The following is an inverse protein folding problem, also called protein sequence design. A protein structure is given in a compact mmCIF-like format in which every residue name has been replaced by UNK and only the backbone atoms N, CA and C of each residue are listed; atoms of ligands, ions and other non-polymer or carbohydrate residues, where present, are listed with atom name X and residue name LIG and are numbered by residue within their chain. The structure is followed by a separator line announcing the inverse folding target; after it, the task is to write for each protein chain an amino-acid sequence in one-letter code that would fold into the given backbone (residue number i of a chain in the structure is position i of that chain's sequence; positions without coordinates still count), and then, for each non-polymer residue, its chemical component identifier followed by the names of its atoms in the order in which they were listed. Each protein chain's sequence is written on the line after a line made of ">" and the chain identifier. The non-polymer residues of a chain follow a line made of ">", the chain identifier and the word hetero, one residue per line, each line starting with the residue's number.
data_IF_562961131298
#
_entry.id   IF_562961131298
#
_cell.length_a   1.000
_cell.length_b   1.000
_cell.length_c   1.000
_cell.angle_alpha   90.00
_cell.angle_beta   90.00
_cell.angle_gamma   90.00
#
_symmetry.space_group_name_H-M   'P 1'
#
loop_
_entity.id
_entity.type
_entity.pdbx_description
1 polymer ?
#
# COMPACT_ATOMS: atom_id res chain seq x y z
N UNK A 1 -7.36 -21.98 45.93
CA UNK A 1 -6.17 -21.92 45.62
C UNK A 1 -6.43 -21.95 44.12
N UNK A 2 -7.14 -22.95 43.59
CA UNK A 2 -6.83 -23.58 42.13
C UNK A 2 -8.24 -22.33 41.25
N UNK A 3 -8.58 -21.03 41.71
CA UNK A 3 -9.08 -20.28 41.00
C UNK A 3 -8.27 -19.64 40.30
N UNK A 4 -7.42 -18.96 41.08
CA UNK A 4 -6.32 -17.96 40.57
C UNK A 4 -5.82 -17.78 39.40
N UNK A 5 -5.21 -19.47 39.46
CA UNK A 5 -4.38 -20.20 38.65
C UNK A 5 -4.95 -20.30 37.38
N UNK A 6 -6.04 -20.66 36.94
CA UNK A 6 -7.09 -20.33 35.61
C UNK A 6 -7.11 -19.20 35.23
N UNK A 7 -7.49 -18.26 35.94
CA UNK A 7 -7.84 -16.61 35.46
C UNK A 7 -6.64 -15.94 34.99
N UNK A 8 -5.53 -16.35 35.57
CA UNK A 8 -4.05 -15.87 35.15
C UNK A 8 -4.04 -16.80 33.83
N UNK A 9 -4.08 -17.59 33.43
CA UNK A 9 -4.07 -18.59 32.31
C UNK A 9 -4.29 -17.68 31.28
N UNK A 10 -5.87 -17.15 31.37
CA UNK A 10 -6.53 -16.81 30.06
C UNK A 10 -6.10 -15.29 29.33
N UNK A 11 -5.78 -14.67 30.86
CA UNK A 11 -5.10 -12.75 30.40
C UNK A 11 -4.20 -13.66 29.69
N UNK A 12 -2.96 -14.48 29.97
CA UNK A 12 -1.67 -15.07 28.77
C UNK A 12 -2.35 -15.04 27.49
N UNK A 13 -3.15 -15.71 27.15
CA UNK A 13 -3.59 -16.47 26.42
C UNK A 13 -4.38 -14.89 25.01
N UNK A 14 -5.39 -13.84 25.62
CA UNK A 14 -5.37 -12.52 25.66
C UNK A 14 -4.40 -11.55 25.26
N UNK A 15 -2.79 -11.93 25.90
CA UNK A 15 -1.94 -10.73 25.76
C UNK A 15 -1.46 -11.61 24.35
N UNK A 16 -1.11 -12.53 24.74
CA UNK A 16 -0.57 -13.56 23.11
C UNK A 16 -1.26 -12.85 21.93
N UNK A 17 -2.44 -13.12 21.94
CA UNK A 17 -3.10 -12.73 20.53
C UNK A 17 -3.24 -11.47 20.37
N UNK A 18 -3.46 -10.67 21.21
CA UNK A 18 -3.06 -8.90 21.06
C UNK A 18 -1.19 -8.64 20.41
N UNK A 19 -0.27 -9.56 20.73
CA UNK A 19 1.05 -9.49 20.14
C UNK A 19 0.75 -9.99 18.63
N UNK A 20 0.54 -10.92 18.58
CA UNK A 20 0.05 -11.90 17.07
C UNK A 20 -0.41 -10.48 16.44
N UNK A 21 -1.44 -10.24 16.79
CA UNK A 21 -2.39 -9.08 15.65
C UNK A 21 -1.57 -7.70 16.09
N UNK A 22 -0.93 -7.18 16.64
CA UNK A 22 -0.05 -6.44 17.10
C UNK A 22 1.13 -6.61 15.84
N UNK A 23 2.25 -7.80 16.10
CA UNK A 23 2.89 -7.88 14.77
C UNK A 23 2.37 -8.07 13.78
N UNK A 24 1.14 -8.72 12.96
CA UNK A 24 0.26 -8.67 11.92
C UNK A 24 0.71 -7.28 11.42
N UNK A 25 -0.12 -6.76 12.11
CA UNK A 25 0.13 -4.88 12.05
C UNK A 25 0.99 -4.46 11.58
N UNK A 26 2.20 -4.57 12.21
CA UNK A 26 3.30 -3.95 12.63
C UNK A 26 4.18 -4.15 10.46
N UNK A 27 3.79 -6.00 10.59
CA UNK A 27 4.27 -6.32 9.48
C UNK A 27 3.74 -6.08 8.36
N UNK A 28 2.33 -5.36 8.19
CA UNK A 28 1.69 -4.73 7.02
C UNK A 28 2.15 -2.79 6.91
N UNK A 29 2.81 -2.41 7.99
CA UNK A 29 3.16 -1.26 7.71
C UNK A 29 4.44 -1.39 7.17
N UNK A 30 4.93 -2.30 7.48
CA UNK A 30 6.92 -2.33 7.09
C UNK A 30 6.87 -2.25 5.50
N UNK A 31 5.70 -2.72 4.36
CA UNK A 31 6.06 -2.04 3.33
C UNK A 31 5.28 -0.98 2.63
N UNK A 32 5.98 0.39 3.76
CA UNK A 32 5.60 1.75 2.92
C UNK A 32 5.81 1.88 1.26
N UNK A 33 4.33 1.76 0.90
CA UNK A 33 4.77 2.32 -0.51
C UNK A 33 5.17 3.62 -1.15
N UNK A 34 6.31 3.64 -1.65
CA UNK A 34 7.04 4.79 -1.55
C UNK A 34 6.76 4.77 -3.22
N UNK A 35 6.46 4.64 -4.05
CA UNK A 35 6.41 4.61 -5.54
C UNK A 35 4.71 4.28 -5.92
N UNK A 36 4.13 4.87 -7.13
CA UNK A 36 3.01 4.59 -7.79
C UNK A 36 3.26 4.70 -9.11
N UNK A 37 2.58 3.61 -9.74
CA UNK A 37 2.38 4.11 -11.23
C UNK A 37 1.19 4.51 -11.86
N UNK A 38 1.08 5.57 -12.38
CA UNK A 38 -0.25 5.68 -13.31
C UNK A 38 0.16 5.45 -14.86
N UNK A 39 -1.12 5.14 -15.51
CA UNK A 39 -0.98 5.20 -16.86
C UNK A 39 -1.78 6.14 -17.35
N UNK A 40 -0.68 7.29 -18.69
CA UNK A 40 -1.07 8.70 -19.15
C UNK A 40 -1.25 8.00 -20.52
N UNK A 41 -2.57 8.07 -21.19
CA UNK A 41 -2.99 8.31 -22.64
C UNK A 41 -2.68 9.21 -23.09
N UNK A 42 -1.50 9.56 -24.38
CA UNK A 42 -0.87 10.54 -24.70
C UNK A 42 -1.87 11.57 -25.30
N UNK A 43 -2.58 10.99 -26.35
CA UNK A 43 -4.04 11.49 -27.29
C UNK A 43 -4.90 12.14 -26.03
N UNK A 44 -5.33 11.62 -25.30
CA UNK A 44 -6.64 12.32 -24.39
C UNK A 44 -6.12 13.01 -23.02
N UNK A 45 -4.55 12.70 -22.57
CA UNK A 45 -3.98 12.88 -21.10
C UNK A 45 -5.04 12.44 -20.14
N UNK A 46 -5.68 11.07 -20.23
CA UNK A 46 -6.57 10.41 -19.57
C UNK A 46 -5.41 9.51 -18.27
N UNK A 47 -6.09 9.08 -17.46
CA UNK A 47 -5.25 8.66 -16.09
C UNK A 47 -5.50 7.46 -15.87
N UNK A 48 -5.26 6.22 -16.87
CA UNK A 48 -5.91 4.76 -16.62
C UNK A 48 -5.34 4.07 -15.15
N UNK A 49 -6.22 3.62 -14.13
CA UNK A 49 -5.99 2.91 -13.22
C UNK A 49 -6.16 1.26 -12.97
N UNK A 50 -5.95 0.59 -11.96
CA UNK A 50 -5.77 -0.90 -11.83
C UNK A 50 -7.11 -0.96 -11.98
N UNK A 51 -8.14 -2.36 -11.59
CA UNK A 51 -8.84 -2.51 -11.52
C UNK A 51 -9.81 -2.17 -10.24
N UNK A 52 -8.99 -1.75 -9.59
CA UNK A 52 -9.69 -1.62 -8.08
C UNK A 52 -9.85 0.21 -8.23
N UNK A 53 -9.57 0.72 -9.02
CA UNK A 53 -9.63 2.23 -9.35
C UNK A 53 -8.32 2.97 -8.88
N UNK A 54 -7.14 2.24 -8.27
CA UNK A 54 -6.01 3.03 -7.85
C UNK A 54 -4.82 2.77 -8.34
N UNK A 55 -4.34 3.50 -8.43
CA UNK A 55 -2.80 3.62 -8.87
C UNK A 55 -1.92 1.96 -8.86
N UNK A 56 -0.88 1.71 -9.48
CA UNK A 56 -0.12 0.92 -9.54
C UNK A 56 0.86 0.88 -7.98
N UNK A 57 0.77 -0.10 -7.65
CA UNK A 57 2.09 -0.31 -6.60
C UNK A 57 3.39 -1.15 -7.45
N UNK A 58 2.87 -2.19 -8.11
CA UNK A 58 3.98 -2.81 -9.06
C UNK A 58 4.45 -1.57 -10.34
N UNK A 59 5.09 -2.30 -10.98
CA UNK A 59 5.75 -1.29 -12.41
C UNK A 59 5.48 -2.44 -13.18
N UNK A 60 5.45 -3.65 -13.39
CA UNK A 60 5.35 -4.25 -14.86
C UNK A 60 3.94 -4.63 -14.53
N UNK A 61 2.86 -4.86 -13.42
CA UNK A 61 1.98 -4.64 -13.77
C UNK A 61 1.15 -4.05 -14.11
N UNK A 62 1.80 -2.62 -14.64
CA UNK A 62 0.90 -1.27 -15.02
C UNK A 62 1.83 -1.29 -16.56
N UNK A 63 3.17 -1.95 -16.67
CA UNK A 63 3.70 -2.26 -18.18
C UNK A 63 3.00 -3.09 -18.36
N UNK A 64 2.56 -4.43 -18.32
CA UNK A 64 1.47 -5.53 -18.88
C UNK A 64 0.70 -4.77 -19.12
N UNK A 65 -0.03 -3.80 -18.57
CA UNK A 65 -1.52 -3.48 -18.70
C UNK A 65 -1.08 -2.01 -20.29
N UNK A 66 0.23 -1.57 -20.30
CA UNK A 66 0.37 -0.90 -21.49
C UNK A 66 0.06 -1.19 -22.93
N UNK A 67 0.75 -2.79 -22.20
CA UNK A 67 0.91 -4.15 -23.65
C UNK A 67 -0.32 -4.22 -24.14
N UNK A 68 -1.43 -4.54 -23.13
CA UNK A 68 -2.54 -5.05 -23.45
C UNK A 68 -3.12 -3.73 -24.34
N UNK A 69 -3.41 -2.24 -23.98
CA UNK A 69 -4.22 -1.23 -24.77
C UNK A 69 -3.45 -0.59 -25.27
N UNK A 70 -1.82 -1.44 -25.96
CA UNK A 70 -1.93 -0.51 -27.46
C UNK A 70 -0.51 0.78 -26.68
N UNK A 71 1.20 0.15 -26.64
CA UNK A 71 2.23 0.53 -26.02
C UNK A 71 2.68 2.31 -26.65
N UNK A 72 2.33 2.26 -28.51
CA UNK A 72 2.21 4.03 -28.68
C UNK A 72 1.51 4.59 -28.39
N UNK A 73 0.33 5.02 -27.26
CA UNK A 73 -0.30 6.10 -27.05
C UNK A 73 -0.36 5.96 -25.70
N UNK A 74 0.38 5.20 -25.28
CA UNK A 74 0.13 5.22 -24.08
C UNK A 74 1.89 5.63 -22.87
N UNK A 75 1.87 6.36 -21.85
CA UNK A 75 2.62 6.30 -20.95
C UNK A 75 2.72 6.18 -19.97
N UNK A 76 3.95 5.65 -19.30
CA UNK A 76 4.20 5.26 -17.97
C UNK A 76 4.25 6.75 -16.97
N UNK A 77 3.69 6.96 -15.94
CA UNK A 77 3.88 7.89 -14.90
C UNK A 77 4.61 7.59 -13.72
N UNK A 78 5.01 7.86 -13.04
CA UNK A 78 5.88 7.70 -11.91
C UNK A 78 5.07 8.79 -10.53
N UNK A 79 5.35 8.02 -9.99
CA UNK A 79 4.41 9.41 -8.91
C UNK A 79 5.57 8.72 -6.86
N UNK A 80 6.28 9.25 -6.90
CA UNK A 80 6.88 9.35 -5.27
C UNK A 80 6.19 10.02 -4.12
N UNK A 81 6.14 9.03 -3.08
CA UNK A 81 5.77 9.57 -1.71
C UNK A 81 6.89 10.29 -1.14
N UNK A 82 6.36 11.99 -1.27
CA UNK A 82 6.91 13.03 -0.77
C UNK A 82 7.35 12.70 0.61
N UNK A 83 8.22 12.70 1.61
CA UNK A 83 8.02 12.98 3.39
C UNK A 83 8.42 14.08 3.33
N UNK A 84 7.33 14.78 3.21
CA UNK A 84 7.60 16.30 3.74
C UNK A 84 7.11 16.05 5.12
N UNK A 85 8.35 16.86 5.93
CA UNK A 85 8.54 16.53 7.67
C UNK A 85 7.30 16.08 8.56
N UNK A 86 7.65 15.34 9.18
CA UNK A 86 6.67 14.79 10.20
C UNK A 86 5.44 15.60 11.13
N UNK A 87 4.79 16.16 10.43
CA UNK A 87 3.64 16.92 11.10
C UNK A 87 2.34 16.87 10.36
N UNK A 88 2.67 16.24 9.18
CA UNK A 88 1.33 15.76 8.35
C UNK A 88 0.90 14.80 8.81
N UNK A 89 -0.47 14.43 8.41
CA UNK A 89 -0.83 13.17 8.50
C UNK A 89 -1.33 12.78 6.93
N UNK A 90 -1.55 13.44 6.04
CA UNK A 90 -1.74 13.91 4.96
C UNK A 90 -0.62 13.52 3.79
N UNK A 91 -0.63 12.05 3.15
CA UNK A 91 0.61 11.89 2.07
C UNK A 91 0.35 12.41 0.74
N UNK A 92 1.50 13.07 0.76
CA UNK A 92 1.45 13.76 -0.60
C UNK A 92 2.49 13.29 -1.45
N UNK A 93 1.86 12.74 -2.91
CA UNK A 93 2.42 12.35 -4.32
C UNK A 93 2.86 13.11 -5.07
N UNK A 94 4.09 13.33 -5.34
CA UNK A 94 5.10 14.07 -6.41
C UNK A 94 4.87 13.57 -7.54
N UNK A 95 4.68 13.78 -8.94
CA UNK A 95 5.14 13.29 -10.49
C UNK A 95 6.34 13.85 -11.04
N UNK A 96 7.12 12.58 -10.87
CA UNK A 96 8.85 12.95 -11.27
C UNK A 96 8.93 13.05 -12.54
#
# INVERSE_FOLDING_TARGET
>A
MKKLDSEFSEWDDVVNKINEIVGYINKQESQLVTVLWVIKNKDTNELIFNASGGAYKDKEAALNKIKKLGSQNHCLLRYELVNEMRVSTDKKWRKI
#
